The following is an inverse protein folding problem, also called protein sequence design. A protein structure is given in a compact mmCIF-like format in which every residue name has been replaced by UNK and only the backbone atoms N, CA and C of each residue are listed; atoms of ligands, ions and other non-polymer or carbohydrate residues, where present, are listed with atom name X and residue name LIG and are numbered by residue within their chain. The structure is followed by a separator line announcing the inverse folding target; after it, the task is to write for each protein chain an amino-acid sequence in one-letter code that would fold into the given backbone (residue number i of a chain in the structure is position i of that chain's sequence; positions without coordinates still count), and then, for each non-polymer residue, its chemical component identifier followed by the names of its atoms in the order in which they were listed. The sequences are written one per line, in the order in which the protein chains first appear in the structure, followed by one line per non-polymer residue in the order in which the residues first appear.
data_IF_906197863902
#
_entry.id   IF_906197863902
#
_cell.length_a   1.000
_cell.length_b   1.000
_cell.length_c   1.000
_cell.angle_alpha   90.00
_cell.angle_beta   90.00
_cell.angle_gamma   90.00
#
_symmetry.space_group_name_H-M   'P 1'
#
loop_
_entity.id
_entity.type
_entity.pdbx_description
1 polymer ?
#
# COMPACT_ATOMS: atom_id res chain seq x y z
N UNK A 1 29.13 7.45 4.64
CA UNK A 1 28.29 7.02 5.96
C UNK A 1 28.18 5.61 5.83
N UNK A 2 28.78 4.46 6.75
CA UNK A 2 28.48 3.66 6.98
C UNK A 2 27.17 3.18 7.90
N UNK A 3 26.24 2.32 7.45
CA UNK A 3 25.34 1.62 8.38
C UNK A 3 25.58 0.17 8.52
N UNK A 4 25.23 -0.37 9.69
CA UNK A 4 24.51 -1.91 9.61
C UNK A 4 23.46 -2.14 8.86
N UNK A 5 22.19 -1.28 8.52
CA UNK A 5 20.80 -2.01 7.95
C UNK A 5 20.84 -0.37 7.79
N UNK A 6 20.23 -0.37 6.25
CA UNK A 6 19.50 0.91 5.38
C UNK A 6 17.95 0.57 5.36
N UNK A 7 17.07 1.04 5.80
CA UNK A 7 15.67 1.16 5.36
C UNK A 7 14.82 1.64 4.37
N UNK A 8 14.12 1.28 3.17
CA UNK A 8 13.84 2.89 2.25
C UNK A 8 12.52 2.17 2.08
N UNK A 9 12.23 3.45 2.52
CA UNK A 9 10.82 3.87 3.10
C UNK A 9 10.57 3.98 4.79
N UNK A 10 10.06 5.23 5.09
CA UNK A 10 9.39 5.20 6.49
C UNK A 10 8.49 5.53 6.91
N UNK A 11 7.58 4.60 6.07
CA UNK A 11 6.09 4.23 6.63
C UNK A 11 5.68 3.45 7.39
N UNK A 12 4.54 2.54 7.75
CA UNK A 12 4.62 1.35 9.08
C UNK A 12 5.52 0.47 9.21
N UNK A 13 6.11 -0.09 8.07
CA UNK A 13 6.78 -0.76 7.73
C UNK A 13 7.69 -0.53 8.27
N UNK A 14 8.59 0.48 7.67
CA UNK A 14 10.27 1.02 7.86
C UNK A 14 9.88 1.41 8.91
N UNK A 15 9.30 1.73 10.14
CA UNK A 15 9.27 2.58 10.98
C UNK A 15 9.55 0.89 12.38
N UNK A 16 8.47 0.30 11.81
CA UNK A 16 8.87 -1.07 12.83
C UNK A 16 9.48 -2.23 12.45
N UNK A 17 10.29 -2.03 11.28
CA UNK A 17 11.32 -2.32 11.07
C UNK A 17 12.67 -1.73 11.46
N UNK A 18 12.51 -0.54 11.74
CA UNK A 18 13.77 0.35 12.48
C UNK A 18 13.36 -0.27 14.49
N UNK A 19 12.44 -0.46 14.34
CA UNK A 19 12.47 -0.73 16.15
C UNK A 19 13.80 -1.64 17.12
N UNK A 20 13.38 -3.24 16.72
CA UNK A 20 14.00 -3.71 16.89
C UNK A 20 15.59 -3.85 16.70
N UNK A 21 16.38 -2.95 15.31
CA UNK A 21 17.35 -2.88 14.99
C UNK A 21 17.63 -1.37 15.64
N UNK A 22 17.17 -0.76 15.98
CA UNK A 22 17.15 0.68 17.08
C UNK A 22 17.83 0.17 18.92
N UNK A 23 16.08 -1.12 19.45
CA UNK A 23 16.50 -1.67 20.36
C UNK A 23 18.05 -2.36 20.49
N UNK A 24 18.45 -3.19 19.37
CA UNK A 24 19.64 -4.10 19.22
C UNK A 24 21.00 -3.08 19.14
N UNK A 25 20.75 -1.78 19.04
CA UNK A 25 22.11 -0.74 19.07
C UNK A 25 22.57 -0.69 17.65
N UNK A 26 21.98 -1.51 16.83
CA UNK A 26 22.28 -1.26 15.21
C UNK A 26 22.49 -0.03 14.99
N UNK A 27 23.72 0.34 13.97
CA UNK A 27 23.54 1.68 13.24
C UNK A 27 23.09 1.58 12.03
N UNK A 28 21.51 2.70 11.91
CA UNK A 28 20.26 2.37 11.12
C UNK A 28 20.18 3.59 10.43
N UNK A 29 20.22 3.85 9.13
CA UNK A 29 19.22 4.52 8.68
C UNK A 29 17.74 4.47 8.03
N UNK A 30 17.42 5.33 8.11
CA UNK A 30 16.14 4.75 7.29
C UNK A 30 15.92 6.56 6.41
N UNK A 31 15.53 6.26 5.30
CA UNK A 31 15.61 6.84 3.91
C UNK A 31 14.62 6.92 3.53
N UNK A 32 13.44 8.02 3.60
CA UNK A 32 11.69 8.06 3.19
C UNK A 32 11.57 9.19 2.13
N UNK A 33 10.59 9.33 0.86
CA UNK A 33 10.54 10.08 0.45
C UNK A 33 8.64 11.00 0.94
N UNK A 34 8.82 10.96 2.07
CA UNK A 34 7.18 11.27 2.58
C UNK A 34 6.51 10.72 2.05
N UNK A 35 6.18 9.94 0.76
CA UNK A 35 4.78 9.45 0.56
C UNK A 35 4.41 8.09 0.97
N UNK A 36 3.80 8.26 1.94
CA UNK A 36 2.78 6.80 2.36
C UNK A 36 1.57 6.78 1.55
N UNK A 37 1.28 5.44 1.08
CA UNK A 37 -0.04 5.30 0.62
C UNK A 37 -1.42 5.70 1.11
N UNK A 38 -1.30 5.59 2.11
CA UNK A 38 -2.76 6.50 2.74
C UNK A 38 -2.69 8.05 3.37
N UNK A 39 -1.69 8.46 2.54
CA UNK A 39 -2.18 9.53 2.57
C UNK A 39 -3.22 10.75 2.36
N UNK A 40 -4.05 10.04 1.38
CA UNK A 40 -5.14 10.73 1.14
C UNK A 40 -5.93 10.49 2.16
N UNK A 41 -6.31 9.69 2.86
CA UNK A 41 -7.47 9.15 3.89
C UNK A 41 -7.01 10.17 5.22
N UNK A 42 -7.76 10.54 5.83
CA UNK A 42 -7.52 11.47 7.09
C UNK A 42 -7.24 10.58 7.72
N UNK A 43 -8.37 9.41 8.63
CA UNK A 43 -8.36 8.92 9.43
C UNK A 43 -7.79 6.87 9.46
N UNK A 44 -7.13 6.42 9.85
CA UNK A 44 -7.07 5.18 9.63
C UNK A 44 -7.99 4.21 10.72
N UNK A 45 -8.32 3.30 10.07
CA UNK A 45 -9.05 2.42 10.72
C UNK A 45 -8.60 0.88 10.72
N UNK A 46 -8.97 0.16 12.17
CA UNK A 46 -8.56 -1.56 11.79
C UNK A 46 -7.14 -1.67 12.36
N UNK A 47 -6.48 -0.59 12.94
CA UNK A 47 -5.32 -0.69 13.80
C UNK A 47 -5.42 -0.68 15.41
N UNK A 48 -5.44 -1.36 15.90
CA UNK A 48 -5.59 -1.81 17.49
C UNK A 48 -4.42 -0.55 18.08
N UNK A 49 -5.18 -0.11 19.08
CA UNK A 49 -5.46 1.39 19.85
C UNK A 49 -5.00 2.42 18.97
N UNK A 50 -5.27 2.51 17.83
CA UNK A 50 -4.94 3.47 17.28
C UNK A 50 -6.56 3.79 16.08
N UNK A 51 -7.32 2.66 16.36
CA UNK A 51 -8.65 2.83 15.06
C UNK A 51 -8.89 4.27 15.23
N UNK A 52 -9.31 5.12 13.84
CA UNK A 52 -9.84 6.31 14.17
C UNK A 52 -9.06 7.67 13.91
N UNK A 53 -7.94 7.42 14.32
CA UNK A 53 -6.57 7.86 14.72
C UNK A 53 -6.38 8.87 13.03
N UNK A 54 -6.12 10.05 13.24
CA UNK A 54 -5.06 10.67 12.05
C UNK A 54 -4.55 9.93 11.78
N UNK A 55 -4.28 9.19 10.09
CA UNK A 55 -2.88 8.75 9.62
C UNK A 55 -1.95 9.37 9.73
N UNK A 56 -1.55 10.95 9.62
CA UNK A 56 -0.54 11.36 9.52
C UNK A 56 0.21 11.42 11.26
N UNK A 57 -0.96 11.21 12.28
CA UNK A 57 -0.81 11.25 14.08
C UNK A 57 0.18 10.28 14.09
N UNK A 58 -0.31 9.14 13.48
CA UNK A 58 0.22 7.45 14.03
C UNK A 58 1.34 7.89 13.67
N UNK A 59 1.84 8.30 12.06
CA UNK A 59 3.39 8.10 11.56
C UNK A 59 4.31 9.02 11.70
N UNK A 60 3.81 10.43 12.40
CA UNK A 60 4.67 11.32 13.33
C UNK A 60 5.00 10.73 14.76
N UNK A 61 3.80 10.36 15.27
CA UNK A 61 4.66 9.25 17.13
C UNK A 61 5.07 8.23 17.11
N UNK A 62 4.87 7.51 15.73
CA UNK A 62 5.99 6.04 15.50
C UNK A 62 7.30 6.57 14.99
N UNK A 63 7.73 7.96 14.08
CA UNK A 63 8.68 8.01 13.93
C UNK A 63 9.34 8.87 15.29
N UNK A 64 8.63 9.43 15.87
CA UNK A 64 9.12 10.15 17.35
C UNK A 64 9.72 9.05 18.10
N UNK A 65 8.83 8.05 18.11
CA UNK A 65 9.03 6.85 19.11
C UNK A 65 10.64 6.27 19.21
N UNK A 66 10.89 6.22 17.38
CA UNK A 66 12.13 5.68 17.16
C UNK A 66 13.59 5.78 16.94
N UNK A 67 13.08 7.50 16.51
CA UNK A 67 14.50 8.59 16.88
C UNK A 67 14.88 9.05 18.26
N UNK A 68 13.62 8.16 19.46
CA UNK A 68 14.75 8.01 20.28
C UNK A 68 15.64 7.66 20.56
N UNK A 69 15.86 6.26 19.92
CA UNK A 69 17.08 5.53 19.51
C UNK A 69 18.40 6.47 19.06
N UNK A 70 19.75 6.94 19.85
CA UNK A 70 20.72 7.91 18.99
C UNK A 70 21.04 7.05 17.93
N UNK A 71 21.09 5.37 17.61
CA UNK A 71 21.73 5.02 17.21
C UNK A 71 21.16 4.89 15.11
N UNK A 72 20.02 5.63 15.37
CA UNK A 72 19.05 5.59 14.23
C UNK A 72 18.73 6.89 13.56
N UNK A 73 19.64 6.91 12.43
CA UNK A 73 19.63 8.27 11.45
C UNK A 73 18.43 8.14 10.50
N UNK A 74 17.92 9.27 10.23
CA UNK A 74 16.47 9.59 9.25
C UNK A 74 17.32 10.54 8.16
N UNK A 75 16.85 10.53 6.81
CA UNK A 75 17.42 11.16 5.86
C UNK A 75 15.90 11.49 4.56
N UNK A 76 15.15 12.93 5.13
CA UNK A 76 14.31 12.62 4.09
C UNK A 76 15.10 12.97 2.53
N UNK A 77 14.20 12.12 1.69
CA UNK A 77 14.87 12.13 0.07
C UNK A 77 14.19 10.73 -0.60
N UNK A 78 14.63 10.63 -2.00
CA UNK A 78 14.26 9.71 -2.96
C UNK A 78 15.58 8.73 -3.20
N UNK A 79 15.57 7.41 -3.20
CA UNK A 79 16.56 6.12 -3.60
C UNK A 79 16.19 6.40 -5.22
N UNK A 80 17.45 6.86 -5.81
CA UNK A 80 17.41 6.93 -7.77
C UNK A 80 18.25 5.77 -7.50
N UNK A 81 19.17 4.98 -7.04
CA UNK A 81 19.98 3.76 -7.47
C UNK A 81 20.79 2.99 -6.07
N UNK A 82 20.34 1.65 -6.38
CA UNK A 82 20.80 0.60 -5.31
C UNK A 82 21.79 -0.40 -5.56
N UNK A 83 22.66 -0.76 -5.53
CA UNK A 83 24.15 -1.31 -5.97
C UNK A 83 24.72 -2.37 -4.78
N UNK A 84 24.89 -3.89 -5.09
CA UNK A 84 25.92 -4.50 -4.35
C UNK A 84 27.19 -4.16 -4.67
N UNK A 85 28.04 -3.53 -4.04
CA UNK A 85 29.43 -4.07 -4.30
C UNK A 85 29.95 -4.60 -3.55
N UNK A 86 31.07 -5.27 -3.81
CA UNK A 86 31.85 -6.22 -2.67
C UNK A 86 30.83 -6.82 -1.57
N UNK A 87 30.62 -6.90 -0.10
CA UNK A 87 29.83 -6.66 1.07
C UNK A 87 29.16 -5.65 1.72
N UNK A 88 29.25 -4.51 1.08
CA UNK A 88 28.34 -3.57 0.86
C UNK A 88 27.06 -2.83 -0.44
N UNK A 89 25.94 -2.85 0.40
CA UNK A 89 24.91 -2.02 -0.86
C UNK A 89 25.53 -0.59 -0.13
N UNK A 90 25.24 0.06 -1.75
CA UNK A 90 25.64 1.30 -2.07
C UNK A 90 24.35 2.08 -2.40
N UNK A 91 23.94 3.40 -1.70
CA UNK A 91 22.51 3.77 -1.68
C UNK A 91 22.35 4.75 -2.55
N UNK A 92 21.96 5.67 -3.32
CA UNK A 92 22.37 7.04 -4.22
C UNK A 92 20.82 7.57 -3.98
N UNK A 93 21.00 8.94 -2.99
CA UNK A 93 19.58 9.47 -2.68
C UNK A 93 19.74 10.86 -3.70
N UNK A 94 19.02 11.03 -4.16
CA UNK A 94 18.28 12.49 -4.98
C UNK A 94 19.16 13.64 -4.31
N UNK A 95 20.23 14.42 -4.91
CA UNK A 95 20.27 15.61 -4.02
C UNK A 95 21.32 15.45 -2.92
N UNK A 96 21.56 14.31 -2.36
CA UNK A 96 22.30 13.89 -1.15
C UNK A 96 23.67 12.73 -1.80
N UNK A 97 24.36 13.53 -0.59
CA UNK A 97 25.53 12.01 -1.20
C UNK A 97 25.37 10.52 -0.51
N UNK A 98 25.80 9.52 -0.93
CA UNK A 98 25.70 8.40 -1.23
C UNK A 98 26.19 7.89 -0.08
N UNK A 99 24.92 6.66 0.81
CA UNK A 99 25.44 6.02 2.07
C UNK A 99 25.73 4.44 1.82
N UNK A 100 25.84 3.78 2.79
CA UNK A 100 26.39 2.55 2.48
C UNK A 100 25.88 1.73 3.64
N UNK A 101 25.26 0.49 3.54
CA UNK A 101 25.12 -0.32 4.33
C UNK A 101 25.31 -2.31 4.21
N UNK A 102 25.69 -2.69 5.14
CA UNK A 102 25.78 -4.24 4.92
C UNK A 102 24.23 -4.62 4.64
N UNK A 103 23.03 -4.63 5.31
CA UNK A 103 21.65 -4.93 4.92
C UNK A 103 20.84 -4.12 4.31
N UNK A 104 20.05 -4.47 3.19
CA UNK A 104 18.76 -3.10 3.05
C UNK A 104 17.64 -3.87 3.57
N UNK A 105 16.48 -3.22 4.32
CA UNK A 105 14.63 -3.57 3.82
C UNK A 105 14.37 -2.66 3.54
N UNK A 106 14.11 -3.57 2.22
CA UNK A 106 12.68 -2.70 1.25
C UNK A 106 11.48 -2.45 1.86
N UNK A 107 11.01 -1.52 2.80
CA UNK A 107 9.71 -0.99 2.86
C UNK A 107 8.78 0.48 2.08
N UNK A 108 9.41 0.34 0.55
CA UNK A 108 8.65 1.33 0.00
C UNK A 108 7.18 1.14 -0.38
N UNK A 109 6.56 0.53 0.02
CA UNK A 109 5.26 0.30 -0.36
C UNK A 109 4.92 0.17 -1.91
N UNK A 110 3.62 0.61 -2.27
CA UNK A 110 3.11 0.03 -3.69
C UNK A 110 2.74 1.28 -4.07
N UNK A 111 2.33 1.53 -5.51
CA UNK A 111 1.16 2.60 -6.10
C UNK A 111 0.29 1.58 -6.65
N UNK A 112 -1.09 2.78 -6.27
CA UNK A 112 -1.99 1.85 -6.90
C UNK A 112 -2.58 2.59 -8.27
N UNK A 113 -2.56 1.85 -9.47
CA UNK A 113 -3.09 2.27 -10.39
C UNK A 113 -4.22 2.37 -10.67
N UNK A 114 -4.79 3.90 -10.68
CA UNK A 114 -6.49 3.78 -10.90
C UNK A 114 -6.88 3.67 -12.44
N UNK A 115 -7.80 3.53 -12.41
CA UNK A 115 -8.63 3.63 -13.89
C UNK A 115 -8.60 5.32 -14.14
N UNK A 116 -8.26 5.53 -15.64
CA UNK A 116 -8.47 6.84 -16.23
C UNK A 116 -10.18 7.01 -16.47
N UNK A 117 -10.39 7.70 -15.49
CA UNK A 117 -11.96 7.83 -14.92
C UNK A 117 -11.94 9.75 -14.82
N UNK A 118 -12.28 10.67 -15.57
CA UNK A 118 -12.30 12.08 -15.32
C UNK A 118 -13.03 11.78 -13.69
N UNK A 119 -12.54 12.72 -13.08
CA UNK A 119 -13.03 13.37 -11.62
C UNK A 119 -12.45 11.93 -10.56
N UNK A 120 -12.34 10.93 -11.09
CA UNK A 120 -11.63 9.51 -9.89
C UNK A 120 -10.29 10.20 -8.90
N UNK A 121 -9.13 10.94 -9.79
CA UNK A 121 -8.61 10.82 -8.77
C UNK A 121 -8.37 11.89 -7.80
N UNK A 122 -9.16 12.74 -8.11
CA UNK A 122 -9.60 14.04 -7.21
C UNK A 122 -9.79 13.72 -6.06
N UNK A 123 -10.71 12.13 -5.63
CA UNK A 123 -11.50 11.96 -5.17
C UNK A 123 -11.50 10.83 -4.10
N UNK A 124 -9.82 10.12 -4.76
CA UNK A 124 -8.96 9.43 -4.48
C UNK A 124 -8.38 9.54 -2.87
N UNK A 125 -8.82 7.93 -1.93
CA UNK A 125 -8.79 8.62 -0.36
C UNK A 125 -9.88 8.91 0.26
N UNK A 126 -10.72 9.92 -0.31
CA UNK A 126 -11.63 10.83 -0.11
C UNK A 126 -13.24 10.28 0.34
N UNK A 127 -13.20 10.25 -1.13
CA UNK A 127 -14.61 9.61 -1.09
C UNK A 127 -14.69 8.30 -1.92
N UNK A 128 -13.82 7.98 -2.61
CA UNK A 128 -13.14 7.11 -3.69
C UNK A 128 -12.22 5.97 -3.18
N UNK A 129 -12.40 4.73 -2.69
CA UNK A 129 -11.65 4.14 -2.00
C UNK A 129 -11.35 2.60 -2.57
N UNK A 130 -10.13 1.77 -2.01
CA UNK A 130 -9.97 0.65 -2.22
C UNK A 130 -10.32 -1.13 -1.47
N UNK A 131 -10.37 -0.44 -0.13
CA UNK A 131 -10.50 -1.63 0.55
C UNK A 131 -11.80 -0.94 1.94
N UNK A 132 -12.33 -2.23 1.73
CA UNK A 132 -14.22 -1.89 2.69
C UNK A 132 -14.19 -1.91 4.48
N UNK A 133 -12.89 -2.98 4.43
CA UNK A 133 -12.64 -2.76 5.74
C UNK A 133 -11.96 -1.63 6.25
N UNK A 134 -11.51 -0.69 5.59
CA UNK A 134 -10.64 0.48 5.97
C UNK A 134 -11.83 1.64 6.02
N UNK A 135 -13.00 1.74 5.09
CA UNK A 135 -13.38 2.87 4.72
C UNK A 135 -15.48 2.20 5.05
N UNK A 136 -15.64 1.47 4.78
CA UNK A 136 -17.11 0.55 4.43
C UNK A 136 -18.16 1.29 5.74
N UNK A 137 -17.37 1.42 7.01
CA UNK A 137 -18.16 1.53 8.17
C UNK A 137 -18.79 3.08 8.24
N UNK A 138 -17.95 3.69 7.59
CA UNK A 138 -17.89 5.03 7.73
C UNK A 138 -19.38 5.52 6.66
N UNK A 139 -19.79 4.36 5.72
CA UNK A 139 -20.56 4.93 4.87
C UNK A 139 -22.10 4.46 5.42
N UNK A 140 -21.71 4.15 6.87
CA UNK A 140 -23.66 3.81 7.73
C UNK A 140 -24.34 3.04 6.72
N UNK A 141 -24.15 1.92 6.41
CA UNK A 141 -25.09 1.52 5.24
C UNK A 141 -25.81 1.63 3.70
N UNK A 142 -25.20 2.98 3.36
CA UNK A 142 -25.83 3.84 2.46
C UNK A 142 -25.60 3.10 0.90
N UNK A 143 -25.66 3.69 0.46
CA UNK A 143 -25.17 3.61 -1.14
C UNK A 143 -24.09 3.88 -1.51
N UNK A 144 -23.51 2.68 -1.92
CA UNK A 144 -21.93 1.96 -2.52
C UNK A 144 -22.37 1.72 -4.05
N UNK A 145 -21.18 2.77 -4.65
CA UNK A 145 -20.65 2.41 -5.36
C UNK A 145 -19.34 1.46 -6.06
N UNK A 146 -19.59 0.76 -6.70
CA UNK A 146 -18.63 0.08 -7.46
C UNK A 146 -17.87 -0.09 -8.27
N UNK A 147 -16.74 0.18 -9.18
CA UNK A 147 -16.39 0.56 -10.41
C UNK A 147 -15.26 -0.82 -10.85
N UNK A 148 -15.64 -1.78 -11.39
CA UNK A 148 -15.26 -2.45 -11.85
C UNK A 148 -13.88 -1.95 -13.14
N UNK A 149 -12.60 -2.46 -12.53
CA UNK A 149 -11.26 -2.49 -12.88
C UNK A 149 -10.23 -3.52 -13.36
N UNK A 150 -11.07 -4.48 -13.49
CA UNK A 150 -11.04 -6.04 -13.85
C UNK A 150 -11.97 -7.01 -13.48
N UNK A 151 -11.42 -8.33 -13.89
CA UNK A 151 -12.20 -9.54 -13.54
C UNK A 151 -12.52 -9.69 -12.10
N UNK A 152 -11.58 -9.62 -11.71
CA UNK A 152 -11.52 -10.04 -9.90
C UNK A 152 -12.70 -8.60 -9.16
N UNK A 153 -12.74 -7.67 -9.77
CA UNK A 153 -13.85 -6.99 -9.42
C UNK A 153 -15.28 -7.12 -8.64
N UNK A 154 -15.64 -8.42 -9.56
CA UNK A 154 -16.88 -9.13 -9.33
C UNK A 154 -16.62 -9.65 -7.67
N UNK A 155 -15.48 -10.13 -7.29
CA UNK A 155 -15.33 -10.15 -5.42
C UNK A 155 -15.09 -9.37 -4.92
N UNK A 156 -15.12 -8.13 -5.31
CA UNK A 156 -15.42 -6.92 -4.13
C UNK A 156 -16.85 -6.48 -4.02
N UNK A 157 -17.59 -6.89 -5.42
CA UNK A 157 -19.01 -6.75 -5.54
C UNK A 157 -19.68 -7.58 -4.60
N UNK A 158 -19.32 -8.95 -4.64
CA UNK A 158 -19.86 -9.64 -3.86
C UNK A 158 -20.00 -9.47 -1.94
N UNK A 159 -18.49 -8.77 -1.78
CA UNK A 159 -18.07 -8.41 -0.40
C UNK A 159 -19.12 -7.21 -0.42
N UNK A 160 -19.38 -6.39 -0.44
CA UNK A 160 -19.35 -4.81 -0.42
C UNK A 160 -20.73 -4.69 -0.06
N UNK A 161 -21.71 -5.85 -0.13
CA UNK A 161 -23.36 -5.74 0.30
C UNK A 161 -23.34 -5.51 1.84
N UNK A 162 -22.35 -6.04 2.54
CA UNK A 162 -22.27 -6.44 3.99
C UNK A 162 -22.07 -5.16 4.81
N UNK A 163 -21.78 -3.90 3.97
CA UNK A 163 -21.68 -1.96 4.25
C UNK A 163 -22.72 -1.38 3.61
N UNK A 164 -23.55 -1.93 2.93
CA UNK A 164 -24.84 -1.14 2.51
C UNK A 164 -25.44 -1.13 0.62
N UNK A 165 -26.32 -0.95 0.31
CA UNK A 165 -26.74 -1.23 -0.95
C UNK A 165 -25.75 -0.80 -1.99
N UNK A 166 -25.62 -2.23 -3.29
CA UNK A 166 -24.19 -1.78 -4.13
C UNK A 166 -25.01 -1.56 -5.63
N UNK A 167 -24.25 -0.81 -6.20
CA UNK A 167 -24.27 -0.50 -7.74
C UNK A 167 -23.01 -0.72 -7.66
N UNK A 168 -22.85 -1.96 -9.30
CA UNK A 168 -21.89 -2.68 -9.84
C UNK A 168 -21.89 -2.14 -10.93
N UNK A 169 -20.76 -0.35 -11.15
CA UNK A 169 -20.63 -0.31 -13.05
C UNK A 169 -19.42 -1.50 -13.20
N UNK A 170 -20.23 -1.61 -14.30
CA UNK A 170 -19.23 -3.11 -15.29
C UNK A 170 -17.96 -1.90 -15.86
N UNK A 171 -18.31 -1.10 -16.81
CA UNK A 171 -17.53 -0.02 -17.68
C UNK A 171 -16.55 -0.78 -18.45
N UNK A 172 -17.60 -1.13 -19.30
CA UNK A 172 -16.66 -2.22 -20.30
C UNK A 172 -16.32 -3.56 -20.09
N UNK A 173 -16.23 -3.64 -18.80
CA UNK A 173 -15.57 -4.74 -18.62
C UNK A 173 -16.33 -6.30 -18.27
N UNK A 174 -16.34 -7.45 -19.05
CA UNK A 174 -16.71 -8.66 -18.84
C UNK A 174 -17.64 -8.91 -17.73
N UNK A 175 -18.87 -9.82 -17.39
CA UNK A 175 -19.29 -10.60 -16.78
C UNK A 175 -19.53 -11.61 -17.23
N UNK A 176 -19.26 -12.60 -16.30
CA UNK A 176 -20.11 -13.93 -16.92
C UNK A 176 -21.55 -14.26 -15.87
N UNK A 177 -22.32 -14.98 -16.80
CA UNK A 177 -23.50 -15.03 -16.62
C UNK A 177 -24.02 -15.81 -15.24
N UNK A 178 -22.78 -16.74 -14.53
CA UNK A 178 -22.76 -17.08 -13.51
C UNK A 178 -22.67 -16.22 -12.49
N UNK A 179 -21.71 -15.44 -12.47
CA UNK A 179 -21.44 -14.19 -11.39
C UNK A 179 -22.72 -12.99 -11.10
N UNK A 180 -22.91 -12.89 -12.76
CA UNK A 180 -24.58 -12.17 -12.71
C UNK A 180 -25.57 -12.45 -12.05
N UNK A 181 -25.58 -13.74 -11.66
CA UNK A 181 -26.92 -14.69 -10.96
C UNK A 181 -26.51 -14.14 -9.66
N UNK A 182 -24.90 -14.97 -9.20
CA UNK A 182 -24.75 -15.25 -7.67
C UNK A 182 -25.03 -13.16 -7.03
N UNK A 183 -24.63 -12.09 -8.56
CA UNK A 183 -24.34 -10.67 -7.62
C UNK A 183 -26.13 -10.36 -7.41
N UNK A 184 -26.90 -10.59 -8.11
CA UNK A 184 -28.66 -10.71 -8.09
C UNK A 184 -28.94 -11.11 -6.95
N UNK A 185 -28.68 -12.47 -6.56
CA UNK A 185 -28.88 -13.44 -5.31
C UNK A 185 -28.62 -12.44 -3.48
N UNK A 186 -27.95 -11.37 -4.30
CA UNK A 186 -26.92 -10.33 -3.06
C UNK A 186 -27.68 -8.97 -3.08
N UNK A 187 -28.80 -9.28 -4.04
CA UNK A 187 -28.96 -7.63 -4.43
C UNK A 187 -28.50 -6.30 -4.72
N UNK A 188 -27.04 -6.98 -5.17
CA UNK A 188 -26.23 -6.23 -6.57
C UNK A 188 -26.49 -5.54 -7.36
N UNK A 189 -26.94 -4.15 -7.70
CA UNK A 189 -27.83 -3.65 -8.81
C UNK A 189 -26.16 -3.67 -9.70
N UNK A 190 -26.49 -4.32 -11.21
CA UNK A 190 -25.50 -4.10 -12.19
C UNK A 190 -25.66 -3.07 -13.41
N UNK A 191 -24.89 -2.18 -13.21
CA UNK A 191 -25.12 -0.86 -14.36
C UNK A 191 -24.02 -1.46 -15.34
N UNK A 192 -24.58 -1.57 -16.71
CA UNK A 192 -23.77 -1.85 -17.81
C UNK A 192 -23.19 -0.42 -19.18
N UNK A 193 -23.87 0.49 -18.39
CA UNK A 193 -23.30 2.07 -19.07
C UNK A 193 -21.97 1.96 -18.78
N UNK A 194 -21.32 2.62 -19.63
CA UNK A 194 -20.14 3.64 -19.58
C UNK A 194 -20.20 4.83 -18.34
N UNK A 195 -19.12 4.89 -17.41
CA UNK A 195 -19.25 6.14 -16.43
C UNK A 195 -18.37 7.23 -17.73
N UNK A 196 -18.97 8.45 -17.54
CA UNK A 196 -18.19 9.46 -18.22
C UNK A 196 -17.60 10.55 -17.56
N UNK A 197 -17.93 10.34 -16.15
CA UNK A 197 -16.88 10.69 -14.86
C UNK A 197 -17.71 11.08 -13.89
N UNK A 198 -16.97 11.51 -12.74
CA UNK A 198 -17.53 11.42 -11.77
C UNK A 198 -17.02 12.56 -10.88
N UNK A 199 -18.44 13.55 -10.37
CA UNK A 199 -18.50 14.89 -10.14
C UNK A 199 -18.97 14.92 -8.89
N UNK A 200 -18.55 16.35 -8.19
CA UNK A 200 -18.86 16.14 -6.20
C UNK A 200 -17.83 15.57 -5.50
N UNK A 201 -19.34 15.00 -4.74
CA UNK A 201 -18.59 14.02 -3.61
C UNK A 201 -18.16 12.42 -4.05
N UNK A 202 -19.40 12.09 -4.76
CA UNK A 202 -18.95 10.89 -5.17
C UNK A 202 -20.19 10.77 -5.95
N UNK A 203 -20.76 11.81 -7.14
CA UNK A 203 -21.55 10.96 -7.95
C UNK A 203 -21.23 10.72 -9.42
N UNK A 204 -21.55 9.52 -9.47
CA UNK A 204 -20.95 9.15 -11.25
C UNK A 204 -22.34 9.71 -11.83
N UNK A 205 -21.70 10.20 -13.53
CA UNK A 205 -22.44 10.65 -14.29
C UNK A 205 -22.16 9.54 -15.58
N UNK A 206 -23.11 8.97 -15.42
CA UNK A 206 -23.07 7.35 -17.05
C UNK A 206 -22.53 8.50 -18.19
N UNK A 207 -22.76 7.39 -19.57
CA UNK A 207 -22.11 8.04 -20.58
C UNK A 207 -23.89 8.71 -21.79
N UNK A 208 -24.96 8.54 -20.88
CA UNK A 208 -26.37 8.86 -21.51
C UNK A 208 -26.76 10.25 -20.63
N UNK A 209 -25.69 10.71 -19.58
CA UNK A 209 -25.99 11.83 -18.79
C UNK A 209 -26.76 11.84 -17.33
N UNK A 210 -27.08 10.36 -17.35
CA UNK A 210 -27.73 9.82 -15.83
C UNK A 210 -27.31 10.41 -14.80
N UNK A 211 -27.20 10.51 -13.54
CA UNK A 211 -26.51 11.40 -12.27
C UNK A 211 -26.79 9.71 -11.11
N UNK A 212 -26.23 8.89 -10.75
CA UNK A 212 -26.12 8.63 -9.66
C UNK A 212 -25.15 8.89 -8.36
N UNK A 213 -25.64 9.57 -7.60
CA UNK A 213 -25.09 9.74 -6.20
C UNK A 213 -25.36 8.61 -4.73
N UNK A 214 -24.06 8.53 -4.80
CA UNK A 214 -23.58 7.31 -3.28
C UNK A 214 -22.77 8.18 -2.23
N UNK A 215 -22.51 7.40 -1.37
CA UNK A 215 -22.15 7.90 0.14
C UNK A 215 -20.39 7.69 0.24
N UNK A 216 -20.24 6.66 -0.68
CA UNK A 216 -18.62 6.40 -1.59
C UNK A 216 -18.89 5.43 -2.74
N UNK A 217 -17.61 5.76 -3.30
CA UNK A 217 -17.56 4.49 -4.44
C UNK A 217 -15.93 3.75 -4.08
N UNK A 218 -16.30 2.58 -4.24
CA UNK A 218 -14.94 1.49 -4.64
C UNK A 218 -14.29 1.31 -5.85
N UNK A 219 -13.07 0.87 -5.90
CA UNK A 219 -12.71 0.74 -7.16
C UNK A 219 -11.52 -0.63 -6.52
N UNK A 220 -11.11 -1.32 -7.08
CA UNK A 220 -10.34 -2.34 -7.24
C UNK A 220 -9.31 -1.81 -8.23
N UNK A 221 -7.75 -1.73 -7.30
CA UNK A 221 -6.97 -1.18 -8.19
C UNK A 221 -5.74 -2.26 -8.62
N UNK A 222 -4.97 -2.46 -9.65
CA UNK A 222 -3.39 -2.98 -9.70
C UNK A 222 -2.59 -2.39 -8.61
N UNK A 223 -1.92 -3.07 -7.99
CA UNK A 223 -0.55 -2.64 -7.06
C UNK A 223 0.85 -2.74 -7.87
N UNK A 224 1.57 -1.59 -8.23
CA UNK A 224 2.77 -1.66 -9.01
C UNK A 224 4.00 -1.11 -8.46
N UNK A 225 5.19 -1.62 -8.05
CA UNK A 225 6.43 -1.30 -7.93
C UNK A 225 6.41 -0.40 -8.43
N UNK A 226 6.73 0.64 -8.06
CA UNK A 226 6.75 2.33 -9.00
C UNK A 226 8.73 2.07 -9.33
N UNK A 227 9.71 1.78 -8.68
CA UNK A 227 10.54 2.06 -8.35
C UNK A 227 11.68 1.42 -9.26
N UNK A 228 12.01 1.81 -10.43
CA UNK A 228 13.08 1.50 -11.25
C UNK A 228 14.61 0.64 -10.80
N UNK A 229 14.94 1.17 -9.54
CA UNK A 229 16.20 0.09 -8.88
C UNK A 229 15.73 -0.80 -8.05
N UNK A 230 14.34 -0.86 -8.08
CA UNK A 230 14.00 -2.04 -7.30
C UNK A 230 14.35 -3.38 -8.47
N UNK A 231 13.51 -3.35 -9.81
CA UNK A 231 13.67 -3.82 -10.92
C UNK A 231 15.16 -4.44 -10.81
N UNK A 232 15.83 -3.02 -11.52
CA UNK A 232 17.68 -3.63 -11.17
C UNK A 232 18.04 -3.89 -10.61
N UNK A 233 17.26 -4.56 -9.27
CA UNK A 233 18.37 -4.92 -8.07
C UNK A 233 17.88 -6.65 -8.20
N UNK A 234 17.04 -7.33 -9.43
CA UNK A 234 16.20 -7.94 -9.65
C UNK A 234 16.16 -8.87 -8.89
N UNK A 235 15.31 -8.64 -7.81
CA UNK A 235 14.67 -9.21 -6.74
C UNK A 235 13.42 -10.25 -7.35
N UNK A 236 13.12 -11.62 -6.99
CA UNK A 236 12.06 -12.34 -7.45
C UNK A 236 10.98 -11.75 -7.40
N UNK A 237 10.14 -11.37 -8.50
CA UNK A 237 9.13 -10.61 -7.88
C UNK A 237 8.06 -11.69 -8.26
N UNK A 238 6.60 -11.64 -7.29
CA UNK A 238 5.56 -12.23 -7.60
C UNK A 238 4.07 -11.85 -8.35
N UNK A 239 3.96 -12.33 -9.54
CA UNK A 239 2.62 -11.61 -10.33
C UNK A 239 1.27 -12.11 -9.83
N UNK A 240 0.29 -11.28 -9.55
CA UNK A 240 -1.25 -11.70 -9.14
C UNK A 240 -2.18 -11.01 -9.70
N UNK A 241 -3.65 -11.11 -9.76
CA UNK A 241 -4.45 -9.81 -10.51
C UNK A 241 -4.31 -9.02 -9.56
N UNK A 242 -3.68 -8.56 -8.11
CA UNK A 242 -3.99 -7.71 -7.44
C UNK A 242 -2.61 -6.68 -7.56
N UNK A 243 -1.69 -7.45 -8.49
CA UNK A 243 -0.46 -6.95 -9.00
C UNK A 243 0.32 -7.25 -8.61
N UNK A 244 2.10 -6.68 -8.41
CA UNK A 244 3.18 -7.09 -8.24
C UNK A 244 3.46 -6.97 -6.74
N UNK A 245 4.24 -7.90 -5.81
CA UNK A 245 5.04 -7.74 -4.52
C UNK A 245 6.37 -8.62 -5.05
N UNK A 246 7.42 -8.27 -4.38
CA UNK A 246 8.45 -8.82 -3.64
C UNK A 246 8.53 -10.19 -3.75
N UNK A 247 8.90 -10.82 -3.90
CA UNK A 247 8.89 -12.33 -3.30
C UNK A 247 9.88 -12.58 -1.96
N UNK A 248 9.32 -13.21 -0.62
CA UNK A 248 9.98 -13.12 0.27
C UNK A 248 10.09 -14.45 0.79
N UNK A 249 10.85 -14.80 1.76
CA UNK A 249 10.88 -16.13 2.55
C UNK A 249 9.93 -15.94 3.69
N UNK A 250 9.96 -17.16 4.68
CA UNK A 250 9.14 -16.74 6.00
C UNK A 250 9.88 -15.92 7.14
N UNK A 251 11.31 -15.44 6.70
CA UNK A 251 11.82 -14.19 7.50
C UNK A 251 12.42 -12.85 6.65
N UNK A 252 11.16 -12.60 5.80
CA UNK A 252 11.08 -11.74 5.00
C UNK A 252 12.44 -11.22 4.27
N UNK A 253 13.05 -12.34 3.92
CA UNK A 253 14.86 -12.37 2.86
C UNK A 253 13.83 -12.49 1.72
N UNK A 254 14.50 -11.73 0.54
CA UNK A 254 14.25 -11.42 -0.36
C UNK A 254 14.90 -13.12 -1.26
N UNK A 255 15.26 -12.89 -3.04
CA UNK A 255 15.91 -13.71 -3.21
C UNK A 255 17.12 -13.13 -3.03
N UNK A 256 17.74 -12.06 -2.85
CA UNK A 256 19.33 -11.58 -2.87
C UNK A 256 19.11 -11.79 -1.41
N UNK A 257 20.99 -12.02 -0.82
CA UNK A 257 21.01 -12.44 -0.09
C UNK A 257 21.64 -10.85 0.87
N UNK A 258 21.08 -10.62 1.99
CA UNK A 258 21.35 -9.35 2.83
C UNK A 258 20.38 -8.32 2.28
N UNK A 259 18.76 -8.81 1.53
CA UNK A 259 18.35 -7.63 1.08
C UNK A 259 16.88 -8.43 1.62
N UNK A 260 15.93 -7.90 2.59
CA UNK A 260 14.50 -7.85 3.21
C UNK A 260 13.81 -7.04 2.67
N UNK A 261 12.31 -7.43 2.74
CA UNK A 261 11.20 -6.84 1.64
C UNK A 261 10.18 -6.77 3.04
N UNK A 262 9.45 -5.87 3.32
CA UNK A 262 8.22 -5.79 4.31
C UNK A 262 7.08 -4.64 3.64
N UNK A 263 5.95 -4.79 4.52
CA UNK A 263 4.79 -4.30 3.93
C UNK A 263 4.29 -4.29 2.81
N UNK A 264 3.52 -3.41 2.37
CA UNK A 264 2.83 -3.74 1.06
C UNK A 264 3.68 -3.86 -0.50
N UNK A 265 4.67 -3.79 -0.44
CA UNK A 265 5.90 -3.98 -1.53
C UNK A 265 5.91 -5.45 -1.36
N UNK A 266 5.76 -6.43 -0.52
CA UNK A 266 6.02 -7.48 -0.24
C UNK A 266 5.48 -8.31 0.46
N UNK A 267 3.68 -8.44 -0.46
CA UNK A 267 2.51 -8.66 0.34
C UNK A 267 1.35 -8.16 -0.23
N UNK A 268 0.35 -9.05 -0.61
CA UNK A 268 -1.24 -8.74 -1.00
C UNK A 268 -2.04 -8.64 -0.03
N UNK A 269 -3.02 -7.24 -0.32
CA UNK A 269 -3.95 -6.95 0.60
C UNK A 269 -3.04 -6.38 2.25
N UNK A 270 -2.73 -5.26 1.62
CA UNK A 270 -2.36 -4.24 2.91
C UNK A 270 -3.27 -4.00 3.91
N UNK A 271 -2.45 -3.13 5.26
CA UNK A 271 -3.13 -2.81 6.54
C UNK A 271 -2.24 -2.67 6.56
N UNK A 272 -2.41 -1.72 7.91
CA UNK A 272 -1.58 -1.37 8.91
C UNK A 272 -0.93 -1.52 9.88
N UNK A 273 -1.66 -2.84 10.62
CA UNK A 273 -1.40 -3.59 11.20
C UNK A 273 -0.37 -4.79 10.58
N UNK A 274 -0.43 -4.90 9.49
CA UNK A 274 -0.24 -6.52 8.71
C UNK A 274 1.54 -5.39 8.27
N UNK A 275 1.67 -4.38 7.50
CA UNK A 275 3.04 -3.95 7.80
C UNK A 275 3.57 -3.23 8.74
N UNK A 276 2.99 -3.08 10.53
CA UNK A 276 4.04 -3.14 11.89
C UNK A 276 4.13 -4.18 11.30
N UNK A 277 3.63 -5.98 11.42
CA UNK A 277 4.17 -7.12 11.98
C UNK A 277 4.86 -6.96 11.19
N UNK A 278 4.95 -7.28 9.38
CA UNK A 278 5.93 -7.51 8.79
C UNK A 278 7.09 -6.73 8.44
N UNK A 279 6.84 -5.43 8.97
CA UNK A 279 8.12 -4.88 9.57
C UNK A 279 8.99 -5.29 10.81
N UNK A 280 8.42 -6.10 11.73
CA UNK A 280 9.39 -5.93 12.95
C UNK A 280 9.49 -7.60 12.71
N UNK A 281 9.43 -8.53 12.19
CA UNK A 281 9.93 -9.14 11.09
C UNK A 281 10.93 -9.10 10.78
N UNK A 282 11.13 -8.51 9.41
CA UNK A 282 12.52 -7.72 8.17
C UNK A 282 13.25 -7.48 9.34
N UNK A 283 13.15 -6.09 10.65
CA UNK A 283 13.55 -5.97 11.38
C UNK A 283 14.95 -6.81 12.18
N UNK A 284 14.11 -7.81 13.01
CA UNK A 284 14.67 -9.15 13.09
C UNK A 284 15.84 -9.94 12.48
N UNK A 285 15.19 -10.49 11.27
CA UNK A 285 15.75 -11.35 10.49
C UNK A 285 16.88 -10.26 9.96
N UNK A 286 16.76 -9.41 9.62
CA UNK A 286 17.83 -8.27 9.09
C UNK A 286 19.19 -8.31 10.25
N UNK A 287 18.69 -8.26 11.75
CA UNK A 287 19.40 -8.18 12.79
C UNK A 287 19.80 -9.47 12.63
N UNK A 288 19.25 -10.11 13.28
CA UNK A 288 20.03 -11.92 13.45
C UNK A 288 20.86 -12.18 12.37
N UNK A 289 20.75 -12.12 10.84
CA UNK A 289 21.82 -12.23 9.64
C UNK A 289 23.03 -11.64 9.57
N UNK A 290 22.98 -10.52 10.62
CA UNK A 290 24.27 -9.48 10.72
C UNK A 290 24.92 -10.25 11.98
N UNK A 291 24.68 -11.69 12.84
CA UNK A 291 25.29 -12.15 14.02
C UNK A 291 25.47 -13.76 13.15
N UNK A 292 24.49 -14.07 13.10
CA UNK A 292 25.09 -15.84 12.05
C UNK A 292 25.02 -15.80 10.45
#
# INVERSE_FOLDING_TARGET
MNYDVAIIGGSYAGLAAGLPLGRARRKVVIIDAGQRRNRFADHSHGFLTQDGTLASEIAQIAKQQLLQYPTVDWIDGQVKRLEKKDDLFHICIDGIQAVSAKRIIIATGVQDQLPEIKGLKERWGKSIFHCPYCHGYELNQGKIGLIASSEHSAHMAMLLPEWGSVTYFLNGQPLAAETELQLNERNVVIEKRPIAEIIEHSTVVLSDQNHITFDGIFVTTQCVISQDWIHKLACELEHNPMGQMIKTNALKETSISGVFACGDVARLGGSVSLAVGDGTMAGVAAHRSLVF
#
